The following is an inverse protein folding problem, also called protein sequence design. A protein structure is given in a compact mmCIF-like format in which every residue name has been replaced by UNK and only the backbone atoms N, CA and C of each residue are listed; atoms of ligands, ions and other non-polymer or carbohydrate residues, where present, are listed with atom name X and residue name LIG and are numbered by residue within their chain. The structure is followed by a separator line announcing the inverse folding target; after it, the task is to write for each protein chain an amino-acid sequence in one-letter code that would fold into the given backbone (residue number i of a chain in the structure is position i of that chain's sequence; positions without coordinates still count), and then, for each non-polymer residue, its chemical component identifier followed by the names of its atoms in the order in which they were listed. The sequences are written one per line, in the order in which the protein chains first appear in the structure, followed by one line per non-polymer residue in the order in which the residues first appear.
data_IF_871483237541
#
_entry.id   IF_871483237541
#
_cell.length_a   1.000
_cell.length_b   1.000
_cell.length_c   1.000
_cell.angle_alpha   90.00
_cell.angle_beta   90.00
_cell.angle_gamma   90.00
#
_symmetry.space_group_name_H-M   'P 1'
#
loop_
_entity.id
_entity.type
_entity.pdbx_description
1 polymer ?
#
# COMPACT_ATOMS: atom_id res chain seq x y z
N UNK A 1 -8.00 7.30 -28.55
CA UNK A 1 -7.73 6.79 -27.03
C UNK A 1 -7.65 5.47 -27.19
N UNK A 2 -6.02 4.86 -26.68
CA UNK A 2 -5.81 3.60 -27.47
C UNK A 2 -6.50 2.56 -26.45
N UNK A 3 -6.99 1.91 -27.60
CA UNK A 3 -8.06 0.86 -26.81
C UNK A 3 -7.15 -0.36 -26.95
N UNK A 4 -6.33 -0.75 -26.35
CA UNK A 4 -5.32 -1.63 -25.85
C UNK A 4 -6.44 -3.02 -25.63
N UNK A 5 -6.24 -4.21 -26.55
CA UNK A 5 -6.83 -5.28 -25.90
C UNK A 5 -5.83 -6.83 -25.52
N UNK A 6 -5.50 -6.32 -24.36
CA UNK A 6 -4.75 -7.72 -23.57
C UNK A 6 -5.45 -9.11 -23.97
N UNK A 7 -4.89 -10.14 -24.39
CA UNK A 7 -5.54 -11.38 -24.61
C UNK A 7 -4.41 -12.55 -24.05
N UNK A 8 -4.79 -13.48 -23.96
CA UNK A 8 -3.95 -14.79 -23.61
C UNK A 8 -3.20 -14.61 -21.99
N UNK A 9 -3.82 -13.75 -21.02
CA UNK A 9 -3.25 -13.27 -19.60
C UNK A 9 -3.44 -14.39 -19.07
N UNK A 10 -2.52 -14.69 -18.14
CA UNK A 10 -2.89 -15.27 -17.00
C UNK A 10 -3.87 -15.03 -15.96
N UNK A 11 -4.73 -16.20 -15.75
CA UNK A 11 -5.97 -15.95 -14.67
C UNK A 11 -5.07 -15.26 -13.39
N UNK A 12 -4.54 -15.46 -12.46
CA UNK A 12 -3.95 -14.85 -11.43
C UNK A 12 -3.46 -13.61 -12.07
N UNK A 13 -2.78 -13.64 -13.30
CA UNK A 13 -2.53 -12.30 -13.13
C UNK A 13 -3.30 -11.50 -13.55
N UNK A 14 -4.62 -11.46 -14.06
CA UNK A 14 -6.11 -10.84 -14.37
C UNK A 14 -6.48 -10.71 -13.05
N UNK A 15 -6.79 -11.60 -12.27
CA UNK A 15 -7.24 -11.04 -11.05
C UNK A 15 -6.66 -10.50 -9.98
N UNK A 16 -5.06 -10.35 -9.95
CA UNK A 16 -4.37 -9.21 -9.15
C UNK A 16 -4.28 -8.19 -9.57
N UNK A 17 -4.65 -7.64 -10.92
CA UNK A 17 -4.89 -6.91 -11.52
C UNK A 17 -6.55 -5.68 -11.31
N UNK A 18 -7.22 -6.34 -11.22
CA UNK A 18 -8.26 -6.50 -10.82
C UNK A 18 -8.58 -6.05 -9.10
N UNK A 19 -7.55 -6.66 -8.37
CA UNK A 19 -7.86 -6.27 -6.94
C UNK A 19 -7.09 -5.15 -6.97
N UNK A 20 -5.95 -5.12 -7.22
CA UNK A 20 -5.12 -3.42 -7.31
C UNK A 20 -5.89 -2.43 -7.74
N UNK A 21 -6.77 -2.75 -8.98
CA UNK A 21 -7.57 -1.65 -9.33
C UNK A 21 -8.93 -1.52 -8.04
N UNK A 22 -9.17 -2.24 -7.22
CA UNK A 22 -10.13 -2.10 -6.32
C UNK A 22 -9.48 -1.52 -5.14
N UNK A 23 -8.33 -1.69 -5.04
CA UNK A 23 -7.92 -1.66 -3.77
C UNK A 23 -7.74 -0.11 -3.87
N UNK A 24 -7.29 0.60 -4.95
CA UNK A 24 -7.00 2.31 -5.39
C UNK A 24 -8.35 2.76 -6.34
N UNK A 25 -9.65 2.00 -6.08
CA UNK A 25 -10.54 2.83 -6.67
C UNK A 25 -10.63 3.11 -7.38
N UNK A 26 -9.45 2.35 -8.60
CA UNK A 26 -9.33 3.06 -10.46
C UNK A 26 -9.68 1.98 -11.08
N UNK A 27 -10.56 3.06 -12.75
CA UNK A 27 -10.94 2.26 -13.59
C UNK A 27 -9.57 1.21 -13.91
N UNK A 28 -10.06 0.31 -14.74
CA UNK A 28 -9.45 -0.89 -15.25
C UNK A 28 -8.29 -0.56 -15.87
N UNK A 29 -8.85 0.12 -17.02
CA UNK A 29 -8.01 0.65 -18.37
C UNK A 29 -6.80 1.18 -17.73
N UNK A 30 -6.81 2.53 -16.60
CA UNK A 30 -6.25 3.46 -16.15
C UNK A 30 -5.52 2.61 -15.33
N UNK A 31 -5.33 1.66 -14.62
CA UNK A 31 -4.75 0.69 -13.52
C UNK A 31 -3.86 -0.16 -14.69
N UNK A 32 -4.11 -0.38 -16.12
CA UNK A 32 -3.66 -1.28 -16.94
C UNK A 32 -2.14 -0.49 -17.28
N UNK A 33 -2.65 0.87 -17.83
CA UNK A 33 -1.83 1.91 -18.04
C UNK A 33 -0.44 2.33 -17.26
N UNK A 34 -1.52 2.21 -16.14
CA UNK A 34 -0.31 2.83 -14.94
C UNK A 34 0.44 1.52 -14.68
N UNK A 35 0.31 0.47 -14.87
CA UNK A 35 1.29 -0.85 -14.47
C UNK A 35 2.09 -0.97 -15.68
N UNK A 36 1.75 -0.59 -17.14
CA UNK A 36 2.63 -0.64 -18.13
C UNK A 36 4.11 0.21 -18.06
N UNK A 37 3.07 1.38 -18.11
CA UNK A 37 4.18 2.67 -17.38
C UNK A 37 5.35 2.56 -16.05
N UNK A 38 4.83 1.69 -15.09
CA UNK A 38 5.08 1.73 -14.10
C UNK A 38 6.57 0.41 -14.66
N UNK A 39 6.05 -0.40 -15.46
CA UNK A 39 7.21 -1.54 -15.97
C UNK A 39 7.88 -1.28 -16.30
N UNK A 40 7.63 0.03 -17.33
CA UNK A 40 8.51 1.42 -18.14
C UNK A 40 9.40 1.87 -17.44
N UNK A 41 9.46 1.97 -16.24
CA UNK A 41 10.04 2.83 -15.58
C UNK A 41 9.71 4.52 -15.34
N UNK A 42 8.30 4.72 -16.28
CA UNK A 42 8.19 5.80 -16.73
C UNK A 42 7.24 6.54 -15.28
N UNK A 43 6.67 5.43 -14.46
CA UNK A 43 6.48 6.32 -12.84
C UNK A 43 7.58 6.13 -12.14
N UNK A 44 7.23 7.86 -11.32
CA UNK A 44 7.75 7.96 -10.44
C UNK A 44 7.44 6.73 -9.08
N UNK A 45 8.31 5.82 -8.41
CA UNK A 45 8.14 4.97 -7.54
C UNK A 45 7.59 5.57 -6.25
N UNK A 46 6.08 4.99 -6.47
CA UNK A 46 5.48 5.23 -4.99
C UNK A 46 6.46 5.40 -3.90
N UNK A 47 6.21 6.20 -2.86
CA UNK A 47 6.96 6.50 -1.72
C UNK A 47 7.39 5.20 -1.08
N UNK A 48 7.63 4.72 -0.54
CA UNK A 48 7.74 3.26 0.04
C UNK A 48 6.60 3.86 1.22
N UNK A 49 5.65 3.14 1.63
CA UNK A 49 4.61 3.39 3.01
C UNK A 49 5.29 2.83 4.35
N UNK A 50 5.18 3.82 5.01
CA UNK A 50 5.80 3.65 6.04
C UNK A 50 5.31 2.30 6.60
N UNK A 51 6.44 1.13 7.42
CA UNK A 51 5.82 0.41 7.93
C UNK A 51 4.72 0.80 9.13
N UNK A 52 5.50 2.08 9.62
CA UNK A 52 4.50 2.62 11.32
C UNK A 52 3.48 3.45 11.16
N UNK A 53 3.45 3.17 9.58
CA UNK A 53 1.42 3.48 9.20
C UNK A 53 0.46 2.50 9.46
N UNK A 54 0.80 2.82 10.90
CA UNK A 54 -0.48 2.08 11.85
C UNK A 54 -1.78 2.07 12.10
N UNK A 55 -1.72 3.28 10.95
CA UNK A 55 -3.63 3.70 10.98
C UNK A 55 -4.64 2.56 9.53
N UNK A 56 -3.48 2.05 8.96
CA UNK A 56 -3.81 0.64 7.98
C UNK A 56 -4.44 -0.88 8.73
N UNK A 57 -3.53 -0.74 9.84
CA UNK A 57 -3.35 -2.28 10.56
C UNK A 57 -4.35 -3.07 11.19
N UNK A 58 -5.72 -2.17 11.07
CA UNK A 58 -6.65 -2.60 11.54
C UNK A 58 -8.17 -2.09 11.35
N UNK A 59 -9.01 -2.07 10.36
CA UNK A 59 -9.98 -1.09 10.11
C UNK A 59 -10.85 -0.77 10.59
N UNK A 60 -10.61 -0.28 12.14
CA UNK A 60 -11.92 0.78 12.74
C UNK A 60 -10.89 1.71 13.62
N UNK A 61 -9.70 2.08 13.57
CA UNK A 61 -9.06 3.21 14.40
C UNK A 61 -9.11 4.35 14.26
N UNK A 62 -9.65 5.10 15.00
CA UNK A 62 -10.34 6.43 14.79
C UNK A 62 -8.45 7.32 14.67
N UNK A 63 -8.40 8.61 14.28
CA UNK A 63 -6.93 9.03 13.82
C UNK A 63 -6.38 9.40 15.68
N UNK A 64 -7.37 9.52 16.05
CA UNK A 64 -7.14 9.77 17.77
C UNK A 64 -6.23 8.36 18.10
N UNK A 65 -6.86 7.61 18.35
CA UNK A 65 -6.22 6.08 18.83
C UNK A 65 -4.71 5.99 18.13
N UNK A 66 -4.88 6.28 16.76
CA UNK A 66 -3.47 5.31 15.74
C UNK A 66 -2.62 7.01 16.76
N UNK A 67 -3.09 8.21 17.01
CA UNK A 67 -1.68 8.83 17.15
C UNK A 67 -1.27 8.73 19.24
N UNK A 68 -2.23 8.42 19.86
CA UNK A 68 -2.18 7.79 20.96
C UNK A 68 -0.98 6.74 20.98
N UNK A 69 -1.50 5.53 20.05
CA UNK A 69 -0.76 4.26 19.84
C UNK A 69 0.57 4.30 19.70
N UNK A 70 0.99 5.43 18.55
CA UNK A 70 2.30 6.26 18.12
C UNK A 70 3.12 6.94 19.58
N UNK A 71 2.29 7.84 20.10
CA UNK A 71 2.87 8.29 21.14
C UNK A 71 3.79 7.21 22.54
N UNK A 72 2.42 6.22 22.59
CA UNK A 72 2.61 5.50 23.41
C UNK A 72 4.15 4.36 23.11
N UNK A 73 4.46 3.69 21.51
CA UNK A 73 5.16 3.20 21.11
C UNK A 73 7.03 4.15 21.21
N UNK A 74 6.34 5.60 20.82
CA UNK A 74 7.70 5.98 21.19
C UNK A 74 8.61 6.56 22.52
N UNK A 75 7.11 6.19 23.54
CA UNK A 75 7.96 6.41 25.28
C UNK A 75 8.36 4.84 25.54
N UNK A 76 7.94 4.34 24.85
CA UNK A 76 8.42 2.55 24.74
C UNK A 76 10.09 2.36 24.70
N UNK A 77 10.69 3.10 23.68
CA UNK A 77 11.80 3.19 23.20
C UNK A 77 12.89 4.14 23.87
N UNK A 78 11.97 4.80 24.78
CA UNK A 78 13.37 5.67 25.96
C UNK A 78 13.20 5.35 26.91
N UNK A 79 12.58 3.88 27.08
CA UNK A 79 13.06 2.97 28.53
C UNK A 79 14.03 2.48 28.28
N UNK A 80 14.46 2.73 29.49
CA UNK A 80 16.24 1.48 29.92
C UNK A 80 15.42 0.41 29.29
N UNK A 81 16.59 -0.40 29.06
CA UNK A 81 16.34 -1.80 28.71
C UNK A 81 16.16 -2.77 30.34
N UNK A 82 15.25 -3.13 30.73
CA UNK A 82 14.94 -3.98 31.88
C UNK A 82 15.65 -5.12 31.95
N UNK A 83 16.92 -5.31 31.49
CA UNK A 83 17.77 -6.67 31.26
C UNK A 83 18.73 -6.18 32.81
N UNK A 84 18.56 -7.16 34.05
CA UNK A 84 19.39 -7.28 35.26
C UNK A 84 20.79 -8.40 34.52
N UNK A 85 21.42 -8.07 33.58
CA UNK A 85 22.51 -8.67 33.20
C UNK A 85 22.32 -10.33 32.62
#
# INVERSE_FOLDING_TARGET
MPDFLIRDIDIHVAERIKAFARERGWPLNDTMIHLIKQSLGMVDPEPMRDPADISRLGGSWDDSESRALIEAMEAFKDLPDDSPY
#
